data_IF_891474283543
#
_entry.id   IF_891474283543
#
_cell.length_a   1.000
_cell.length_b   1.000
_cell.length_c   1.000
_cell.angle_alpha   90.00
_cell.angle_beta   90.00
_cell.angle_gamma   90.00
#
_symmetry.space_group_name_H-M   'P 1'
#
loop_
_entity.id
_entity.type
_entity.pdbx_description
1 polymer ?
#
# COMPACT_ATOMS: atom_id res chain seq x y z
N UNK A 1 -16.40 -19.72 -14.93
CA UNK A 1 -15.10 -19.56 -13.84
C UNK A 1 -14.37 -20.44 -13.72
N UNK A 2 -12.73 -19.83 -13.81
CA UNK A 2 -11.92 -20.86 -13.42
C UNK A 2 -11.90 -20.65 -11.75
N UNK A 3 -11.94 -21.21 -11.07
CA UNK A 3 -11.75 -21.98 -9.86
C UNK A 3 -10.62 -22.46 -9.30
N UNK A 4 -9.48 -22.21 -8.66
CA UNK A 4 -8.71 -22.62 -7.77
C UNK A 4 -9.19 -22.95 -6.68
N UNK A 5 -8.26 -24.32 -7.03
CA UNK A 5 -8.65 -25.58 -5.49
C UNK A 5 -7.39 -25.68 -4.58
N UNK A 6 -6.45 -24.69 -5.12
CA UNK A 6 -5.28 -24.69 -4.33
C UNK A 6 -5.16 -23.71 -4.28
N UNK A 7 -4.20 -23.33 -2.60
CA UNK A 7 -3.89 -21.61 -2.50
C UNK A 7 -2.33 -21.19 -3.34
N UNK A 8 -2.42 -20.47 -3.67
CA UNK A 8 -2.12 -19.58 -4.15
C UNK A 8 -1.65 -18.17 -3.59
N UNK A 9 -0.16 -17.91 -3.00
CA UNK A 9 0.33 -17.32 -2.45
C UNK A 9 0.25 -15.68 -3.56
N UNK A 10 -0.17 -14.38 -3.30
CA UNK A 10 -0.09 -13.38 -3.81
C UNK A 10 0.93 -13.13 -4.86
N UNK A 11 2.03 -13.86 -4.24
CA UNK A 11 3.53 -13.70 -5.08
C UNK A 11 3.42 -14.64 -6.46
N UNK A 12 2.60 -15.68 -6.50
CA UNK A 12 2.78 -16.83 -7.24
C UNK A 12 1.59 -16.00 -8.02
N UNK A 13 0.41 -15.20 -7.93
CA UNK A 13 -0.57 -14.74 -8.67
C UNK A 13 0.23 -13.48 -9.76
N UNK A 14 1.27 -12.76 -8.95
CA UNK A 14 1.70 -11.94 -9.17
C UNK A 14 3.26 -11.89 -10.38
N UNK A 15 3.52 -12.93 -10.09
CA UNK A 15 4.68 -13.83 -11.09
C UNK A 15 4.16 -13.97 -12.27
N UNK A 16 2.95 -14.84 -12.21
CA UNK A 16 2.23 -15.28 -13.26
C UNK A 16 1.81 -14.44 -14.22
N UNK A 17 1.38 -13.43 -13.48
CA UNK A 17 0.45 -11.71 -14.33
C UNK A 17 1.71 -11.22 -14.96
N UNK A 18 3.17 -11.58 -14.19
CA UNK A 18 3.93 -10.32 -15.05
C UNK A 18 4.72 -10.85 -16.37
N UNK A 19 3.84 -12.05 -16.47
CA UNK A 19 4.67 -12.61 -18.18
C UNK A 19 3.60 -11.67 -19.50
N UNK A 20 2.66 -10.82 -18.85
CA UNK A 20 2.13 -10.02 -19.88
C UNK A 20 2.49 -8.43 -19.61
N UNK A 21 2.75 -8.01 -21.43
CA UNK A 21 3.40 -6.83 -21.60
C UNK A 21 2.75 -5.74 -21.11
N UNK A 22 2.91 -4.85 -21.04
CA UNK A 22 2.08 -3.17 -20.56
C UNK A 22 1.30 -3.33 -19.18
N UNK A 23 0.97 -4.47 -18.43
CA UNK A 23 0.44 -4.73 -17.46
C UNK A 23 1.41 -5.08 -16.27
N UNK A 24 1.67 -4.12 -14.87
CA UNK A 24 2.07 -4.40 -13.76
C UNK A 24 0.91 -4.87 -12.38
N UNK A 25 1.62 -5.79 -11.38
CA UNK A 25 1.01 -6.00 -10.49
C UNK A 25 1.26 -5.35 -9.07
N UNK A 26 0.78 -4.45 -8.61
CA UNK A 26 1.88 -3.53 -7.65
C UNK A 26 0.46 -3.73 -6.29
N UNK A 27 1.05 -3.89 -4.84
CA UNK A 27 0.27 -4.18 -4.17
C UNK A 27 0.03 -2.98 -3.39
N UNK A 28 -0.90 -2.76 -3.02
CA UNK A 28 -1.16 -1.23 -1.89
C UNK A 28 -1.88 -2.14 -0.73
N UNK A 29 -0.25 -1.47 0.51
CA UNK A 29 -0.37 -2.19 1.63
C UNK A 29 -1.49 -2.10 2.47
N UNK A 30 -2.28 -0.90 2.32
CA UNK A 30 -3.55 -0.96 3.35
C UNK A 30 -4.60 0.20 2.73
N UNK A 31 -5.79 -0.25 3.14
CA UNK A 31 -7.01 1.02 2.97
C UNK A 31 -7.40 0.85 4.20
N UNK A 32 -7.71 2.38 4.60
CA UNK A 32 -8.54 2.51 5.85
C UNK A 32 -9.62 2.94 5.48
N UNK A 33 -10.58 2.09 6.01
CA UNK A 33 -12.05 2.46 5.59
C UNK A 33 -13.02 2.46 7.14
N UNK A 34 -14.14 3.03 6.83
CA UNK A 34 -15.45 2.95 7.67
C UNK A 34 -15.33 1.25 7.81
N UNK A 35 -15.93 0.97 8.68
CA UNK A 35 -15.92 -0.92 9.10
C UNK A 35 -17.50 -0.87 8.93
N UNK A 36 -17.93 0.18 8.82
CA UNK A 36 -19.54 -0.12 8.79
C UNK A 36 -19.89 0.10 7.16
N UNK A 37 -19.85 0.90 6.25
CA UNK A 37 -20.31 1.09 5.02
C UNK A 37 -18.74 0.84 4.11
N UNK A 38 -17.89 0.94 4.58
CA UNK A 38 -16.63 0.35 3.49
C UNK A 38 -16.19 1.72 2.91
N UNK A 39 -16.68 2.68 3.25
CA UNK A 39 -16.05 3.58 2.35
C UNK A 39 -14.50 3.81 2.62
N UNK A 40 -13.86 4.20 1.73
CA UNK A 40 -12.60 4.63 1.91
C UNK A 40 -11.78 5.70 2.27
N UNK A 41 -11.30 5.80 3.80
CA UNK A 41 -10.80 7.08 4.06
C UNK A 41 -9.11 7.40 4.29
N UNK A 42 -8.61 6.81 3.95
CA UNK A 42 -6.86 6.71 3.74
C UNK A 42 -6.13 5.16 3.07
N UNK A 43 -5.34 5.77 1.96
CA UNK A 43 -4.28 4.84 1.80
C UNK A 43 -2.84 4.78 2.47
N UNK A 44 -2.55 3.78 3.09
CA UNK A 44 -1.87 3.68 3.84
C UNK A 44 -0.54 2.82 3.45
N UNK A 45 0.55 3.23 3.31
CA UNK A 45 1.56 2.35 2.49
C UNK A 45 2.71 2.12 4.45
N UNK A 46 2.79 1.30 4.12
CA UNK A 46 4.21 1.03 5.34
C UNK A 46 5.64 0.68 5.35
N UNK A 47 6.80 1.24 5.92
CA UNK A 47 7.94 0.64 5.71
C UNK A 47 8.55 0.79 7.05
N UNK A 48 9.54 -0.87 7.07
CA UNK A 48 10.54 -0.14 8.32
C UNK A 48 11.46 0.79 8.58
N UNK A 49 11.12 1.24 9.39
CA UNK A 49 12.31 2.44 9.63
C UNK A 49 13.55 2.35 9.72
N UNK A 50 14.68 2.39 8.69
CA UNK A 50 15.78 2.68 8.42
C UNK A 50 16.47 4.16 8.29
N UNK A 51 15.63 5.02 8.83
CA UNK A 51 15.87 6.32 8.63
C UNK A 51 15.99 7.19 7.46
N UNK A 52 15.42 6.47 6.23
CA UNK A 52 15.23 6.74 4.93
C UNK A 52 13.59 7.49 4.92
N UNK A 53 14.11 8.87 3.53
CA UNK A 53 13.39 9.51 3.76
C UNK A 53 11.60 9.32 3.15
N UNK A 54 12.33 8.24 2.40
CA UNK A 54 11.03 7.95 1.07
C UNK A 54 10.87 6.59 0.75
N UNK A 55 9.80 6.00 0.03
CA UNK A 55 9.45 5.10 -0.54
C UNK A 55 8.99 5.06 -1.80
N UNK A 56 8.96 4.07 -2.59
CA UNK A 56 7.77 4.76 -3.95
C UNK A 56 6.81 3.91 -3.67
N UNK A 57 5.86 4.97 -3.95
CA UNK A 57 4.26 4.88 -3.61
C UNK A 57 3.21 5.85 -5.14
N UNK A 58 4.02 5.50 -6.10
CA UNK A 58 3.14 6.06 -7.20
C UNK A 58 1.84 5.43 -7.32
N UNK A 59 1.89 4.22 -6.91
CA UNK A 59 0.37 3.83 -7.72
C UNK A 59 -0.53 3.67 -6.38
N UNK A 60 -0.24 4.12 -4.99
CA UNK A 60 -0.89 4.61 -3.96
C UNK A 60 -1.24 5.97 -3.86
N UNK A 61 -0.65 6.71 -4.71
CA UNK A 61 -0.50 8.20 -4.63
C UNK A 61 -1.66 8.77 -5.88
N UNK A 62 -1.85 7.49 -6.70
CA UNK A 62 -2.63 7.94 -8.11
C UNK A 62 -4.07 7.34 -7.48
N UNK A 63 -4.07 6.67 -6.79
CA UNK A 63 -5.41 5.69 -6.48
C UNK A 63 -5.97 6.72 -5.27
N UNK A 64 -5.82 7.13 -4.35
CA UNK A 64 -5.68 8.32 -3.26
C UNK A 64 -6.56 9.14 -4.03
N UNK A 65 -5.85 10.19 -5.08
CA UNK A 65 -6.09 11.11 -5.98
C UNK A 65 -7.15 11.09 -6.18
N UNK A 66 -7.51 10.20 -7.39
CA UNK A 66 -8.75 9.59 -7.93
C UNK A 66 -9.73 9.73 -6.95
N UNK A 67 -9.75 8.81 -5.52
CA UNK A 67 -10.53 8.73 -4.60
C UNK A 67 -10.78 9.70 -3.97
N UNK A 68 -9.57 10.77 -4.21
CA UNK A 68 -10.18 12.00 -3.70
C UNK A 68 -9.86 11.89 -1.54
N UNK A 69 -8.69 10.87 -1.57
CA UNK A 69 -8.83 10.79 -0.15
C UNK A 69 -7.15 11.13 0.52
N UNK A 70 -6.94 11.21 1.65
CA UNK A 70 -5.42 11.37 1.47
C UNK A 70 -4.75 9.25 1.48
N UNK A 71 -3.26 10.18 1.62
CA UNK A 71 -2.34 8.86 1.06
C UNK A 71 -1.02 9.19 2.33
N UNK A 72 -0.65 8.17 3.07
CA UNK A 72 -0.16 8.72 4.29
C UNK A 72 1.28 7.50 4.07
N UNK A 73 2.48 8.22 4.31
CA UNK A 73 3.54 6.68 4.27
C UNK A 73 3.99 6.63 6.17
N UNK A 74 3.93 5.59 6.35
CA UNK A 74 4.31 5.14 7.82
C UNK A 74 5.58 4.31 7.63
N UNK A 75 6.42 5.34 8.19
CA UNK A 75 7.88 4.72 8.74
C UNK A 75 7.55 3.75 10.13
N UNK A 76 7.92 2.82 10.59
CA UNK A 76 7.85 1.99 11.65
C UNK A 76 8.73 1.44 12.02
N UNK A 77 8.84 1.41 13.75
CA UNK A 77 9.94 0.59 14.27
C UNK A 77 10.01 0.10 15.38
N UNK A 78 10.37 -0.94 15.70
CA UNK A 78 9.94 -1.52 17.21
C UNK A 78 11.57 -1.31 18.17
N UNK A 79 11.25 -0.31 18.96
CA UNK A 79 11.83 0.28 19.94
C UNK A 79 12.60 -0.39 20.83
N UNK A 80 11.03 -1.53 21.32
CA UNK A 80 11.47 -2.68 22.63
C UNK A 80 10.46 -3.89 22.12
N UNK A 81 10.30 -4.87 22.90
CA UNK A 81 9.27 -5.86 22.73
C UNK A 81 7.95 -5.17 23.03
N UNK A 82 6.91 -4.80 22.41
CA UNK A 82 5.73 -4.69 22.26
C UNK A 82 5.64 -2.90 22.04
N UNK A 83 6.97 -2.41 21.61
CA UNK A 83 6.33 -0.94 21.69
C UNK A 83 6.97 -0.95 20.56
N UNK A 84 6.35 0.11 19.84
CA UNK A 84 6.72 0.57 18.03
C UNK A 84 6.77 2.22 17.77
N UNK A 85 7.78 2.28 17.02
CA UNK A 85 7.57 4.38 16.84
C UNK A 85 7.05 4.26 15.58
N UNK A 86 6.67 5.28 14.92
CA UNK A 86 5.88 5.87 13.81
C UNK A 86 6.89 7.18 13.39
N UNK A 87 7.01 7.44 11.95
CA UNK A 87 7.29 8.57 11.57
C UNK A 87 6.47 8.03 10.29
N UNK A 88 5.31 9.36 10.40
CA UNK A 88 4.25 9.64 9.12
C UNK A 88 3.68 10.71 8.22
N UNK A 89 3.94 10.73 6.59
CA UNK A 89 4.62 11.33 5.78
C UNK A 89 3.19 11.51 5.17
N UNK A 90 2.71 12.05 5.07
CA UNK A 90 1.30 12.73 3.95
C UNK A 90 2.51 12.79 2.61
N UNK A 91 1.67 11.80 1.86
CA UNK A 91 2.20 11.85 0.28
C UNK A 91 0.89 12.86 -0.42
N UNK A 92 1.32 13.81 -0.86
CA UNK A 92 0.75 14.78 -1.57
C UNK A 92 0.68 14.06 -3.11
N UNK A 93 -0.13 15.10 -3.60
CA UNK A 93 -0.72 15.04 -5.65
C UNK A 93 0.98 15.74 -5.77
N UNK A 94 1.32 15.31 -6.98
CA UNK A 94 2.46 16.42 -7.12
C UNK A 94 2.04 17.51 -8.10
N UNK A 95 3.08 18.82 -7.52
CA UNK A 95 2.46 19.72 -7.60
C UNK A 95 3.37 20.17 -8.90
N UNK A 96 2.63 19.97 -10.16
CA UNK A 96 3.25 20.43 -11.65
C UNK A 96 2.17 21.51 -11.73
#
# INVERSE_FOLDING_TARGET
MARYTYAFSNGDYNDWHRKYEGIAMIDVDSVECCQYCYEPLAIIETCYDKDQKYKATTLSKIIAERLNIPCFLVFYKEVSKGSLTFRIKRIRASQT
#
